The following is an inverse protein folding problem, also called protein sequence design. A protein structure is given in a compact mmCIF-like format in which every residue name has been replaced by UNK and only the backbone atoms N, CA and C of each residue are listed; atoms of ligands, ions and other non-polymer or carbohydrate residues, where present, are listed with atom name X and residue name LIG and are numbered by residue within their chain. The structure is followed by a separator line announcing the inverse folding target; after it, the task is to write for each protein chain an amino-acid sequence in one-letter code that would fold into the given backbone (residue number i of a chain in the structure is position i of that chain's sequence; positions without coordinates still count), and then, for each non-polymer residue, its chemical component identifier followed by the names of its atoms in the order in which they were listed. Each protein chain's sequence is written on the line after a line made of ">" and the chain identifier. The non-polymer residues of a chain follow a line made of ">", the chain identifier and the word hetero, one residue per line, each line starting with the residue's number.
data_IF_404160549898
#
_entry.id   IF_404160549898
#
_cell.length_a   1.000
_cell.length_b   1.000
_cell.length_c   1.000
_cell.angle_alpha   90.00
_cell.angle_beta   90.00
_cell.angle_gamma   90.00
#
_symmetry.space_group_name_H-M   'P 1'
#
loop_
_entity.id
_entity.type
_entity.pdbx_description
1 polymer ?
#
# COMPACT_ATOMS: atom_id res chain seq x y z
N UNK A 1 -13.75 23.73 -6.87
CA UNK A 1 -11.85 23.78 -7.11
C UNK A 1 -11.24 22.75 -5.86
N UNK A 2 -10.29 21.77 -6.70
CA UNK A 2 -9.62 21.07 -5.97
C UNK A 2 -8.07 21.97 -5.13
N UNK A 3 -7.90 21.76 -4.57
CA UNK A 3 -6.68 22.25 -3.65
C UNK A 3 -5.50 20.86 -3.80
N UNK A 4 -4.14 21.60 -4.31
CA UNK A 4 -3.24 20.41 -4.15
C UNK A 4 -2.10 21.05 -3.63
N UNK A 5 -1.32 20.22 -2.73
CA UNK A 5 -0.30 20.64 -1.99
C UNK A 5 0.34 19.54 -2.66
N UNK A 6 1.98 19.95 -3.01
CA UNK A 6 3.41 19.79 -3.40
C UNK A 6 4.50 19.21 -1.85
N UNK A 7 4.62 18.25 -2.09
CA UNK A 7 5.49 17.92 -1.30
C UNK A 7 7.03 17.48 -1.57
N UNK A 8 7.94 18.29 -1.57
CA UNK A 8 8.72 17.99 -2.43
C UNK A 8 10.33 17.07 -1.65
N UNK A 9 9.69 16.20 -1.26
CA UNK A 9 10.33 15.39 -0.16
C UNK A 9 10.46 13.64 -0.59
N UNK A 10 10.92 12.58 0.13
CA UNK A 10 11.04 11.64 0.01
C UNK A 10 10.51 11.38 1.23
N UNK A 11 9.60 10.35 1.75
CA UNK A 11 8.69 9.84 2.47
C UNK A 11 9.65 9.00 3.70
N UNK A 12 9.81 9.08 4.60
CA UNK A 12 10.80 8.40 5.69
C UNK A 12 10.03 8.23 7.17
N UNK A 13 10.88 7.84 7.94
CA UNK A 13 10.04 7.20 9.32
C UNK A 13 10.10 8.83 10.04
N UNK A 14 11.28 9.81 9.70
CA UNK A 14 11.13 11.36 10.10
C UNK A 14 10.32 11.67 9.99
N UNK A 15 9.54 11.80 8.84
CA UNK A 15 8.11 12.73 8.41
C UNK A 15 7.00 12.28 7.91
N UNK A 16 7.16 10.65 7.76
CA UNK A 16 6.06 10.20 7.45
C UNK A 16 4.71 10.33 8.44
N UNK A 17 4.71 10.33 9.74
CA UNK A 17 3.48 10.67 10.92
C UNK A 17 3.34 11.93 10.38
N UNK A 18 3.89 12.99 10.69
CA UNK A 18 3.53 14.27 9.86
C UNK A 18 2.64 14.57 8.78
N UNK A 19 3.42 14.22 7.96
CA UNK A 19 2.66 14.01 6.60
C UNK A 19 1.76 13.95 6.56
N UNK A 20 1.69 12.63 6.95
CA UNK A 20 0.40 11.83 6.69
C UNK A 20 -0.74 12.15 8.17
N UNK A 21 -0.72 12.88 8.88
CA UNK A 21 -1.83 13.03 10.12
C UNK A 21 -2.43 14.16 9.76
N UNK A 22 -2.06 14.57 8.81
CA UNK A 22 -3.35 15.97 8.38
C UNK A 22 -4.09 15.20 6.71
N UNK A 23 -4.22 14.08 6.77
CA UNK A 23 -4.99 13.68 5.89
C UNK A 23 -6.45 12.63 6.24
N UNK A 24 -7.10 12.29 5.33
CA UNK A 24 -8.37 11.50 5.88
C UNK A 24 -8.18 10.21 5.30
N UNK A 25 -7.46 10.24 4.03
CA UNK A 25 -7.69 9.07 3.34
C UNK A 25 -6.35 8.84 2.43
N UNK A 26 -5.09 8.03 2.77
CA UNK A 26 -4.35 7.80 2.15
C UNK A 26 -4.45 6.90 0.99
N UNK A 27 -3.63 7.11 -0.16
CA UNK A 27 -3.74 5.87 -1.31
C UNK A 27 -1.73 5.94 -1.82
N UNK A 28 -1.60 5.01 -1.50
CA UNK A 28 0.07 4.17 -1.82
C UNK A 28 0.31 3.20 -3.21
N UNK A 29 0.45 4.71 -4.15
CA UNK A 29 0.92 4.29 -5.51
C UNK A 29 2.64 4.15 -6.35
N UNK A 30 3.45 4.15 -4.74
CA UNK A 30 4.72 3.33 -4.33
C UNK A 30 5.25 2.16 -5.34
N UNK A 31 6.29 1.96 -5.86
CA UNK A 31 6.70 1.13 -6.46
C UNK A 31 7.36 0.27 -5.89
N UNK A 32 8.11 0.36 -4.42
CA UNK A 32 9.00 -0.25 -3.60
C UNK A 32 8.57 -0.88 -2.25
N UNK A 33 8.40 -1.63 -1.74
CA UNK A 33 8.44 -2.19 -0.29
C UNK A 33 8.60 -1.52 0.82
N UNK A 34 9.67 -0.96 0.42
CA UNK A 34 10.13 -0.09 1.80
C UNK A 34 9.05 1.50 2.28
N UNK A 35 8.61 1.58 1.39
CA UNK A 35 7.49 2.58 1.10
C UNK A 35 6.11 2.09 1.91
N UNK A 36 6.26 1.21 0.93
CA UNK A 36 4.36 0.69 1.52
C UNK A 36 4.75 0.11 2.63
N UNK A 37 5.35 -0.88 3.20
CA UNK A 37 5.72 -1.08 5.04
C UNK A 37 5.75 0.44 5.21
N UNK A 38 6.17 1.23 5.43
CA UNK A 38 5.97 2.83 6.32
C UNK A 38 5.29 3.21 5.72
N UNK A 39 4.08 3.37 4.63
CA UNK A 39 2.67 4.37 4.52
C UNK A 39 1.78 3.00 5.77
N UNK A 40 2.09 1.79 5.54
CA UNK A 40 1.51 0.69 6.15
C UNK A 40 1.38 1.37 7.52
N UNK A 41 2.08 1.42 8.47
CA UNK A 41 2.72 1.15 9.51
C UNK A 41 2.18 2.49 9.88
N UNK A 42 2.34 4.20 9.61
CA UNK A 42 2.39 4.98 9.88
C UNK A 42 0.49 5.30 9.90
N UNK A 43 -0.02 4.75 8.91
CA UNK A 43 -1.53 4.69 8.91
C UNK A 43 -1.85 3.88 9.62
N UNK A 44 -1.19 2.75 10.48
CA UNK A 44 -1.74 2.03 11.51
C UNK A 44 -1.60 3.02 12.48
N UNK A 45 -0.43 3.76 12.62
CA UNK A 45 0.16 4.07 14.16
C UNK A 45 -1.46 5.52 14.32
N UNK A 46 -1.45 5.89 13.05
CA UNK A 46 -2.17 7.25 13.09
C UNK A 46 -3.90 6.60 12.66
N UNK A 47 -4.12 4.96 13.24
CA UNK A 47 -5.46 5.17 12.83
C UNK A 47 -6.00 5.19 11.38
N UNK A 48 -5.07 5.54 10.45
CA UNK A 48 -5.74 6.18 9.41
C UNK A 48 -6.18 5.21 7.99
N UNK A 49 -7.38 5.28 7.66
CA UNK A 49 -7.63 4.27 6.44
C UNK A 49 -6.70 4.89 5.39
N UNK A 50 -6.59 3.54 4.23
CA UNK A 50 -5.37 3.77 2.93
C UNK A 50 -6.37 2.92 2.30
N UNK A 51 -5.79 3.11 1.22
CA UNK A 51 -5.71 1.85 -0.13
C UNK A 51 -4.11 1.65 -0.39
N UNK A 52 -4.02 0.36 -0.74
CA UNK A 52 -2.43 0.02 -1.06
C UNK A 52 -2.38 -0.58 -2.68
N UNK A 53 -1.93 0.02 -3.42
CA UNK A 53 -1.70 -0.89 -4.58
C UNK A 53 -0.33 -1.36 -5.07
N UNK A 54 -0.53 -2.37 -6.03
CA UNK A 54 0.85 -3.15 -6.14
C UNK A 54 1.08 -3.66 -7.47
N UNK A 55 1.69 -3.41 -8.48
CA UNK A 55 1.87 -3.92 -9.64
C UNK A 55 3.28 -4.33 -9.89
N UNK A 56 2.90 -5.84 -10.63
CA UNK A 56 4.05 -6.62 -11.55
C UNK A 56 3.69 -6.76 -12.69
N UNK A 57 5.00 -6.48 -13.94
CA UNK A 57 4.45 -6.88 -15.23
C UNK A 57 3.32 -6.86 -15.53
N UNK A 58 2.31 -7.73 -16.02
CA UNK A 58 0.95 -8.07 -16.18
C UNK A 58 -0.15 -8.22 -15.22
N UNK A 59 -0.10 -8.30 -13.86
CA UNK A 59 -0.65 -8.71 -12.62
C UNK A 59 -0.31 -7.21 -11.65
N UNK A 60 -1.85 -6.97 -11.16
CA UNK A 60 -1.83 -5.48 -10.19
C UNK A 60 -2.67 -6.79 -9.40
N UNK A 61 -2.78 -5.56 -8.03
CA UNK A 61 -3.22 -6.49 -6.84
C UNK A 61 -3.86 -4.98 -6.43
N UNK A 62 -4.91 -4.60 -5.39
CA UNK A 62 -5.25 -3.71 -4.63
C UNK A 62 -5.88 -4.18 -3.09
N UNK A 63 -5.35 -3.66 -2.10
CA UNK A 63 -5.88 -3.75 -0.85
C UNK A 63 -6.79 -2.43 -0.34
N UNK A 64 -7.87 -2.40 1.12
CA UNK A 64 -8.27 -1.36 1.71
C UNK A 64 -8.32 -1.62 3.13
N UNK A 65 -7.78 -0.60 3.80
CA UNK A 65 -7.74 -0.66 4.87
C UNK A 65 -8.30 0.24 5.99
N UNK A 66 -8.91 0.02 6.74
CA UNK A 66 -10.08 0.67 7.73
C UNK A 66 -9.36 0.45 9.08
N UNK A 67 -9.71 1.54 10.00
CA UNK A 67 -9.60 1.17 11.58
C UNK A 67 -10.45 0.06 11.87
N UNK A 68 -9.74 -1.24 12.57
CA UNK A 68 -10.48 -2.36 13.41
C UNK A 68 -10.68 -3.21 12.14
N UNK A 69 -10.31 -2.85 10.60
CA UNK A 69 -10.01 -4.16 9.83
C UNK A 69 -8.26 -4.71 9.83
N UNK A 70 -8.15 -5.78 8.92
CA UNK A 70 -7.12 -6.22 8.95
C UNK A 70 -6.07 -5.68 8.05
N UNK A 71 -4.70 -5.52 8.66
CA UNK A 71 -3.93 -4.33 7.97
C UNK A 71 -3.04 -5.14 7.20
N UNK A 72 -1.65 -4.50 5.91
CA UNK A 72 -1.19 -4.64 5.13
C UNK A 72 -0.07 -5.84 5.56
N UNK A 73 0.24 -5.95 6.84
CA UNK A 73 1.21 -6.78 8.11
C UNK A 73 0.72 -8.03 8.38
N UNK A 74 -1.41 -8.11 8.45
CA UNK A 74 -1.98 -9.42 8.77
C UNK A 74 -1.44 -10.08 7.48
N UNK A 75 -1.18 -9.73 6.80
CA UNK A 75 -1.46 -10.83 5.21
C UNK A 75 0.22 -11.26 4.92
N UNK A 76 0.92 -9.87 5.36
CA UNK A 76 2.57 -9.95 4.37
C UNK A 76 3.06 -9.08 5.66
N UNK A 77 3.53 -9.91 6.51
CA UNK A 77 4.02 -9.50 8.10
C UNK A 77 5.57 -8.57 7.97
N UNK A 78 6.33 -9.24 7.13
CA UNK A 78 8.02 -8.75 6.45
C UNK A 78 8.05 -8.45 4.90
N UNK A 79 8.71 -6.99 5.27
CA UNK A 79 9.32 -7.28 3.81
C UNK A 79 9.84 -8.57 3.22
N UNK A 80 9.75 -8.31 1.92
CA UNK A 80 10.24 -9.62 1.21
C UNK A 80 11.83 -9.18 0.91
N UNK A 81 12.84 -10.49 1.16
CA UNK A 81 14.32 -10.20 0.75
C UNK A 81 14.62 -9.50 -0.26
N UNK A 82 15.85 -8.49 -0.71
CA UNK A 82 15.98 -8.34 -1.84
C UNK A 82 16.42 -9.27 -2.91
N UNK A 83 16.96 -10.42 -2.43
CA UNK A 83 16.97 -11.33 -3.49
C UNK A 83 15.93 -11.79 -4.64
N UNK A 84 14.71 -11.66 -3.50
CA UNK A 84 13.84 -12.22 -3.94
C UNK A 84 12.57 -11.42 -4.70
N UNK A 85 13.11 -10.04 -4.66
CA UNK A 85 11.95 -9.06 -5.31
C UNK A 85 12.61 -8.60 -6.98
N UNK A 86 11.90 -8.98 -8.02
CA UNK A 86 11.62 -8.75 -9.05
C UNK A 86 11.21 -6.99 -9.33
N UNK A 87 11.89 -6.53 -9.39
CA UNK A 87 11.08 -4.56 -9.20
C UNK A 87 10.60 -4.31 -10.28
N UNK A 88 9.91 -3.73 -10.33
CA UNK A 88 9.33 -2.67 -11.73
C UNK A 88 10.19 -2.44 -12.57
N UNK A 89 11.23 -1.66 -12.69
CA UNK A 89 12.30 -1.62 -13.16
C UNK A 89 13.23 -2.70 -14.13
N UNK A 90 13.35 -3.79 -12.95
CA UNK A 90 13.83 -5.02 -13.87
C UNK A 90 12.84 -5.99 -14.80
N UNK A 91 11.72 -6.03 -14.63
CA UNK A 91 11.01 -6.77 -15.61
C UNK A 91 9.82 -5.92 -16.36
N UNK A 92 9.63 -4.69 -15.90
CA UNK A 92 8.79 -4.01 -17.26
C UNK A 92 7.65 -4.33 -16.00
N UNK A 93 6.53 -2.61 -16.53
CA UNK A 93 5.10 -3.21 -16.18
C UNK A 93 4.39 -2.53 -17.61
N UNK A 94 3.15 -3.27 -17.62
CA UNK A 94 2.17 -3.11 -18.67
C UNK A 94 1.35 -1.79 -18.43
N UNK A 95 1.52 -0.60 -18.76
CA UNK A 95 0.78 0.79 -18.25
C UNK A 95 -0.42 0.60 -18.39
N UNK A 96 -1.32 0.08 -19.26
CA UNK A 96 -2.20 -0.14 -18.91
C UNK A 96 -3.00 -0.02 -17.16
N UNK A 97 -2.45 -1.24 -16.50
CA UNK A 97 -2.56 -1.74 -15.51
C UNK A 97 -2.54 -0.65 -14.71
N UNK A 98 -1.71 0.31 -14.71
CA UNK A 98 -1.21 1.23 -13.70
C UNK A 98 -2.12 1.98 -13.73
N UNK A 99 -3.34 2.56 -14.70
CA UNK A 99 -4.23 3.08 -14.57
C UNK A 99 -5.59 2.33 -14.33
N UNK A 100 -5.52 1.02 -14.19
CA UNK A 100 -6.82 0.33 -13.90
C UNK A 100 -6.76 0.49 -12.72
N UNK A 101 -5.82 -0.02 -11.78
CA UNK A 101 -5.83 -0.20 -10.78
C UNK A 101 -5.52 1.18 -9.56
N UNK A 102 -4.94 2.05 -10.50
CA UNK A 102 -5.22 3.61 -10.04
C UNK A 102 -6.91 3.94 -9.60
N UNK A 103 -8.14 3.79 -10.76
CA UNK A 103 -9.03 4.33 -10.99
C UNK A 103 -9.50 3.23 -9.94
N UNK A 104 -9.31 1.96 -9.06
CA UNK A 104 -9.78 1.09 -8.40
C UNK A 104 -9.55 1.65 -7.10
N UNK A 105 -7.94 2.48 -6.59
CA UNK A 105 -7.54 2.61 -5.16
C UNK A 105 -8.15 4.16 -5.37
N UNK A 106 -8.74 4.94 -6.43
CA UNK A 106 -9.82 6.11 -6.24
C UNK A 106 -10.87 6.13 -5.61
N UNK A 107 -11.76 5.14 -6.23
CA UNK A 107 -12.89 4.41 -6.47
C UNK A 107 -13.39 4.03 -4.83
N UNK A 108 -12.12 3.56 -4.33
CA UNK A 108 -11.96 2.88 -2.87
C UNK A 108 -12.28 4.22 -1.83
N UNK A 109 -11.04 4.88 -2.00
CA UNK A 109 -11.26 6.48 -1.26
C UNK A 109 -12.67 7.09 -1.43
N UNK A 110 -13.17 7.24 -2.62
CA UNK A 110 -14.36 7.96 -2.56
C UNK A 110 -15.55 7.39 -1.60
N UNK A 111 -15.28 5.60 -1.78
CA UNK A 111 -16.10 4.97 -1.09
C UNK A 111 -16.21 5.16 0.23
N UNK A 112 -15.15 5.10 0.85
CA UNK A 112 -14.64 5.56 2.35
C UNK A 112 -14.75 7.05 2.84
N UNK A 113 -14.50 7.80 2.05
CA UNK A 113 -14.86 9.45 2.25
C UNK A 113 -16.35 9.78 2.57
N UNK A 114 -16.77 9.10 1.31
CA UNK A 114 -18.84 9.34 1.26
C UNK A 114 -19.24 8.33 1.92
N UNK A 115 -18.48 6.92 2.61
CA UNK A 115 -19.05 6.29 4.09
C UNK A 115 -20.17 5.16 2.71
N UNK A 116 -19.82 5.50 1.59
CA UNK A 116 -21.39 4.36 0.26
C UNK A 116 -20.51 3.09 0.01
N UNK A 117 -21.45 2.04 -0.28
CA UNK A 117 -20.95 0.93 -0.96
C UNK A 117 -20.19 0.31 0.19
N UNK A 118 -19.43 -0.84 -0.11
CA UNK A 118 -18.59 -1.60 0.78
C UNK A 118 -16.99 -1.59 0.23
N UNK A 119 -16.48 -1.34 0.85
CA UNK A 119 -14.67 -0.89 0.86
C UNK A 119 -14.27 -2.49 0.63
N UNK A 120 -13.33 -2.62 -0.09
CA UNK A 120 -12.09 -3.56 -0.09
C UNK A 120 -11.53 -4.22 0.97
N UNK A 121 -12.03 -4.24 2.24
CA UNK A 121 -11.69 -4.69 3.36
C UNK A 121 -11.43 -5.79 3.68
N UNK A 122 -10.10 -6.55 4.53
CA UNK A 122 -10.31 -7.43 4.89
C UNK A 122 -10.29 -8.57 3.48
N UNK A 123 -9.48 -8.06 2.49
CA UNK A 123 -9.23 -8.58 1.34
C UNK A 123 -8.12 -8.22 0.39
N UNK A 124 -7.75 -9.28 -0.39
CA UNK A 124 -7.19 -8.40 -1.61
C UNK A 124 -7.60 -9.11 -2.81
N UNK A 125 -7.44 -8.49 -3.83
CA UNK A 125 -7.95 -7.61 -4.98
C UNK A 125 -6.88 -8.15 -5.63
N UNK A 126 -6.97 -9.41 -6.72
CA UNK A 126 -6.14 -9.16 -7.50
C UNK A 126 -6.21 -9.03 -9.22
N UNK A 127 -5.76 -8.69 -10.09
CA UNK A 127 -6.14 -8.50 -12.07
C UNK A 127 -4.75 -9.50 -12.61
N UNK A 128 -4.94 -9.90 -13.22
CA UNK A 128 -4.54 -10.24 -14.52
C UNK A 128 -4.90 -10.21 -15.51
N UNK A 129 -3.88 -9.07 -16.34
CA UNK A 129 -4.27 -8.74 -17.25
C UNK A 129 -4.26 -9.55 -18.95
N UNK A 130 -3.16 -10.73 -18.64
CA UNK A 130 -3.29 -11.40 -19.45
C UNK A 130 -4.87 -12.49 -19.94
N UNK A 131 -5.01 -12.86 -18.60
CA UNK A 131 -6.49 -13.36 -18.61
C UNK A 131 -7.88 -12.49 -18.57
N UNK A 132 -7.38 -11.50 -17.76
CA UNK A 132 -8.68 -10.16 -17.54
C UNK A 132 -9.70 -10.96 -17.00
N UNK A 133 -8.63 -11.34 -15.92
CA UNK A 133 -9.55 -12.36 -14.82
C UNK A 133 -9.52 -11.14 -13.31
N UNK A 134 -10.14 -11.16 -12.43
CA UNK A 134 -10.11 -10.43 -11.37
C UNK A 134 -10.47 -11.63 -9.96
N UNK A 135 -9.72 -11.42 -9.28
CA UNK A 135 -10.02 -12.55 -8.27
C UNK A 135 -10.23 -11.89 -6.80
N UNK A 136 -10.58 -12.23 -6.00
CA UNK A 136 -10.94 -11.29 -4.47
C UNK A 136 -10.17 -12.54 -3.36
N UNK A 137 -9.38 -12.76 -2.81
CA UNK A 137 -8.66 -13.50 -1.22
C UNK A 137 -9.28 -13.09 -0.05
N UNK A 138 -9.91 -13.38 0.62
CA UNK A 138 -10.37 -12.60 1.81
C UNK A 138 -9.18 -13.29 2.98
N UNK A 139 -9.00 -12.46 3.96
CA UNK A 139 -7.86 -12.69 4.80
C UNK A 139 -8.44 -11.82 6.18
N UNK A 140 -7.91 -12.41 7.51
CA UNK A 140 -8.69 -11.50 8.87
C UNK A 140 -7.18 -11.19 9.23
N UNK A 141 -7.80 -10.28 10.35
CA UNK A 141 -6.64 -9.84 11.38
C UNK A 141 -5.94 -10.66 12.33
N UNK A 142 -4.74 -10.99 12.09
CA UNK A 142 -3.58 -11.01 12.50
C UNK A 142 -3.51 -11.30 13.98
N UNK A 143 -3.87 -12.29 15.30
CA UNK A 143 -3.40 -11.80 16.06
C UNK A 143 -2.16 -11.54 16.87
N UNK A 144 -1.06 -12.29 16.24
CA UNK A 144 0.55 -12.05 15.86
C UNK A 144 0.97 -11.30 15.50
N UNK A 145 0.59 -10.27 14.78
CA UNK A 145 0.57 -9.53 13.90
C UNK A 145 1.92 -8.36 14.65
N UNK A 146 3.07 -8.05 14.34
CA UNK A 146 3.90 -7.13 14.59
C UNK A 146 3.59 -5.82 15.16
N UNK A 147 2.34 -5.30 14.64
CA UNK A 147 2.24 -4.02 14.21
C UNK A 147 0.77 -3.44 15.07
N UNK A 148 0.25 -4.37 14.74
CA UNK A 148 -1.52 -4.15 15.10
C UNK A 148 -1.95 -5.47 15.93
N UNK A 149 -1.18 -6.47 15.97
CA UNK A 149 -1.48 -7.88 16.62
C UNK A 149 -1.92 -7.67 18.35
N UNK A 150 -2.32 -8.36 19.45
CA UNK A 150 -2.34 -8.31 20.48
C UNK A 150 -1.07 -7.89 21.15
N UNK A 151 -0.15 -8.48 21.16
CA UNK A 151 1.59 -7.81 21.43
C UNK A 151 2.12 -7.48 20.71
N UNK A 152 1.44 -6.19 19.87
CA UNK A 152 2.87 -5.47 19.45
C UNK A 152 4.26 -4.99 19.13
N UNK A 153 5.44 -5.02 18.42
CA UNK A 153 6.29 -5.21 18.65
C UNK A 153 7.11 -4.03 17.96
N UNK A 154 6.34 -3.61 17.04
CA UNK A 154 6.56 -2.61 15.89
C UNK A 154 5.64 -1.15 16.77
N UNK A 155 6.63 -0.19 17.39
CA UNK A 155 6.15 0.32 18.13
C UNK A 155 6.44 1.92 17.80
N UNK A 156 7.25 2.29 16.50
CA UNK A 156 7.82 3.01 16.01
C UNK A 156 8.20 3.19 14.66
N UNK A 157 8.13 4.04 13.79
CA UNK A 157 8.76 3.69 12.57
C UNK A 157 10.32 3.48 12.12
N UNK A 158 10.25 2.71 11.16
CA UNK A 158 11.53 2.25 10.84
C UNK A 158 11.75 2.60 10.03
N UNK A 159 13.07 2.42 9.17
CA UNK A 159 13.55 2.76 7.81
C UNK A 159 14.16 1.40 7.14
N UNK A 160 13.23 0.62 6.28
CA UNK A 160 13.41 -0.32 5.50
C UNK A 160 14.05 0.07 4.81
N UNK A 161 15.11 -0.70 4.35
CA UNK A 161 16.05 -0.59 3.15
C UNK A 161 15.60 -0.26 1.88
N UNK A 162 16.03 0.95 1.58
CA UNK A 162 15.43 1.72 -0.07
C UNK A 162 16.50 0.91 -1.10
N UNK A 163 15.50 0.38 -1.77
CA UNK A 163 16.30 0.30 -3.36
C UNK A 163 15.89 1.02 -4.12
N UNK A 164 17.08 2.35 -4.23
CA UNK A 164 16.20 3.09 -5.57
C UNK A 164 16.27 2.72 -6.93
N UNK A 165 15.71 2.45 -7.24
CA UNK A 165 15.25 2.34 -8.74
C UNK A 165 15.97 2.96 -9.71
N UNK A 166 17.30 3.47 -9.45
CA UNK A 166 18.03 4.08 -9.86
C UNK A 166 19.63 3.49 -9.85
N UNK A 167 20.12 2.40 -10.30
CA UNK A 167 21.29 2.38 -10.57
C UNK A 167 21.38 1.72 -11.97
N UNK A 168 21.07 2.43 -13.47
CA UNK A 168 21.27 2.07 -14.53
C UNK A 168 22.63 3.15 -15.00
N UNK A 169 23.27 2.51 -14.77
CA UNK A 169 24.41 2.65 -15.65
C UNK A 169 24.11 3.14 -17.19
N UNK A 170 24.20 4.35 -17.50
CA UNK A 170 24.15 4.47 -18.74
C UNK A 170 25.42 3.80 -19.53
#
# INVERSE_FOLDING_TARGET
>A
DVQTTEIPLFLSEDNALDIIRDYDFVIDGTDNFSTKYLVNDACVMLGKPFCIGGINRYAGQVMTHLPGTAWYRCLFPEPPEEKDVETCSMVGVLGPIAGMLGTVQATEAIKCIAGIGNPLTDSLLTFDALTMQWNTFHFQHDAECALCGDHPSITELHEYAFMPCSKRGV
#
